data_IF_203687467310
#
_entry.id   IF_203687467310
#
_cell.length_a   1.000
_cell.length_b   1.000
_cell.length_c   1.000
_cell.angle_alpha   90.00
_cell.angle_beta   90.00
_cell.angle_gamma   90.00
#
_symmetry.space_group_name_H-M   'P 1'
#
loop_
_entity.id
_entity.type
_entity.pdbx_description
1 polymer ?
#
# COMPACT_ATOMS: atom_id res chain seq x y z
N UNK A 1 24.68 5.79 -34.84
CA UNK A 1 23.51 7.22 -34.64
C UNK A 1 22.04 6.64 -34.20
N UNK A 2 21.84 5.49 -34.63
CA UNK A 2 20.51 4.63 -34.93
C UNK A 2 20.51 4.45 -32.95
N UNK A 3 21.11 4.19 -32.83
CA UNK A 3 21.47 3.10 -31.26
C UNK A 3 21.02 4.55 -30.28
N UNK A 4 21.00 6.24 -30.08
CA UNK A 4 20.72 6.66 -29.43
C UNK A 4 19.34 6.90 -29.95
N UNK A 5 18.82 7.21 -30.98
CA UNK A 5 17.48 7.10 -31.21
C UNK A 5 16.82 6.27 -30.40
N UNK A 6 16.79 4.83 -30.60
CA UNK A 6 16.55 3.68 -29.99
C UNK A 6 16.24 3.93 -28.25
N UNK A 7 16.86 4.20 -27.57
CA UNK A 7 17.13 4.97 -26.18
C UNK A 7 16.57 6.00 -26.26
N UNK A 8 16.56 6.80 -26.64
CA UNK A 8 15.78 7.86 -26.60
C UNK A 8 14.01 7.96 -26.72
N UNK A 9 13.71 6.83 -27.80
CA UNK A 9 12.24 6.33 -27.94
C UNK A 9 11.61 5.68 -27.03
N UNK A 10 12.83 4.96 -26.50
CA UNK A 10 12.26 4.05 -25.21
C UNK A 10 11.99 4.88 -24.19
N UNK A 11 13.56 5.34 -23.82
CA UNK A 11 12.79 6.26 -22.62
C UNK A 11 11.87 7.40 -22.38
N UNK A 12 11.59 8.20 -23.58
CA UNK A 12 10.19 8.81 -23.71
C UNK A 12 9.05 8.23 -23.87
N UNK A 13 9.20 6.80 -24.17
CA UNK A 13 7.67 5.92 -23.86
C UNK A 13 7.94 5.86 -22.34
N UNK A 14 8.65 5.62 -21.51
CA UNK A 14 8.83 5.35 -20.20
C UNK A 14 8.11 6.54 -19.29
N UNK A 15 8.98 7.76 -20.24
CA UNK A 15 8.29 8.87 -19.27
C UNK A 15 6.46 9.50 -19.28
N UNK A 16 6.26 9.06 -20.78
CA UNK A 16 4.91 9.10 -21.13
C UNK A 16 3.73 7.94 -20.40
N UNK A 17 3.80 6.80 -20.20
CA UNK A 17 3.65 5.58 -19.22
C UNK A 17 3.55 6.15 -17.79
N UNK A 18 4.73 7.03 -17.20
CA UNK A 18 4.70 7.22 -15.76
C UNK A 18 3.92 8.70 -15.77
N UNK A 19 3.45 9.36 -16.83
CA UNK A 19 2.65 10.77 -16.39
C UNK A 19 0.96 10.30 -16.96
N UNK A 20 1.19 9.01 -17.42
CA UNK A 20 -0.28 8.60 -18.05
C UNK A 20 -1.00 7.64 -16.70
N UNK A 21 -0.04 7.24 -15.64
CA UNK A 21 -0.29 6.09 -14.52
C UNK A 21 -0.57 7.48 -13.48
N UNK A 22 -0.01 8.58 -13.78
CA UNK A 22 0.18 9.48 -12.93
C UNK A 22 -0.96 10.44 -13.09
N UNK A 23 -1.66 10.39 -13.68
CA UNK A 23 -2.67 11.20 -14.32
C UNK A 23 -3.89 10.63 -14.26
N UNK A 24 -3.89 9.30 -14.42
CA UNK A 24 -4.87 8.06 -13.84
C UNK A 24 -5.35 7.98 -12.38
N UNK A 25 -3.63 8.19 -11.59
CA UNK A 25 -4.16 8.16 -10.00
C UNK A 25 -4.78 9.42 -9.54
N UNK A 26 -4.54 10.32 -10.43
CA UNK A 26 -5.16 11.90 -9.85
C UNK A 26 -6.73 11.94 -9.99
N UNK A 27 -7.12 11.32 -11.50
CA UNK A 27 -8.53 10.77 -10.97
C UNK A 27 -8.65 10.23 -10.72
N UNK A 28 -7.99 8.72 -10.29
CA UNK A 28 -8.59 8.04 -9.12
C UNK A 28 -9.51 8.55 -8.01
N UNK A 29 -8.07 9.44 -7.92
CA UNK A 29 -8.44 10.26 -5.91
C UNK A 29 -9.16 10.92 -6.02
N UNK A 30 -9.68 11.71 -7.24
CA UNK A 30 -10.32 13.09 -7.50
C UNK A 30 -12.13 12.30 -7.39
N UNK A 31 -12.14 11.17 -8.38
CA UNK A 31 -13.45 10.05 -8.31
C UNK A 31 -13.89 9.50 -6.73
N UNK A 32 -12.82 9.13 -6.53
CA UNK A 32 -12.90 8.41 -4.28
C UNK A 32 -13.43 9.82 -3.41
N UNK A 33 -12.99 11.03 -3.86
CA UNK A 33 -13.52 12.04 -3.02
C UNK A 33 -14.66 12.34 -3.12
N UNK A 34 -15.02 12.40 -4.91
CA UNK A 34 -16.36 12.74 -5.13
C UNK A 34 -17.77 11.61 -4.69
N UNK A 35 -17.05 10.81 -5.44
CA UNK A 35 -18.14 9.23 -5.09
C UNK A 35 -18.15 8.65 -3.68
N UNK A 36 -19.30 8.41 -3.41
CA UNK A 36 -19.69 7.90 -1.89
C UNK A 36 -21.56 7.89 -2.08
N UNK A 37 -22.02 7.33 -0.38
CA UNK A 37 -23.55 7.46 -0.22
C UNK A 37 -24.28 8.90 -1.11
N UNK A 38 -23.26 10.27 -0.50
CA UNK A 38 -23.71 11.38 -1.30
C UNK A 38 -22.62 11.67 -1.78
N UNK A 39 -23.22 12.22 -3.06
CA UNK A 39 -22.28 12.68 -4.22
C UNK A 39 -21.83 13.84 -3.69
N UNK A 40 -20.34 14.42 -3.11
CA UNK A 40 -20.06 15.64 -3.17
C UNK A 40 -18.92 16.32 -3.84
N UNK A 41 -19.20 17.30 -4.45
CA UNK A 41 -17.77 18.56 -5.10
C UNK A 41 -16.80 18.89 -3.73
N UNK A 42 -15.64 17.86 -3.75
CA UNK A 42 -14.65 18.69 -3.09
C UNK A 42 -14.41 19.84 -2.64
N UNK A 43 -14.47 20.73 -3.96
CA UNK A 43 -14.17 21.54 -4.16
C UNK A 43 -15.43 23.42 -3.12
N UNK A 44 -16.40 22.58 -2.90
CA UNK A 44 -17.69 23.12 -3.14
C UNK A 44 -18.54 22.83 -1.97
N UNK A 45 -18.12 21.88 -0.50
CA UNK A 45 -19.07 21.20 0.37
C UNK A 45 -20.52 22.50 1.19
N UNK A 46 -21.42 22.09 0.77
CA UNK A 46 -22.75 22.55 1.14
C UNK A 46 -23.19 22.75 2.02
N UNK A 47 -22.71 21.62 2.81
CA UNK A 47 -23.38 21.27 3.88
C UNK A 47 -22.28 20.73 5.57
N UNK A 48 -22.53 20.99 6.26
CA UNK A 48 -21.36 20.89 7.50
C UNK A 48 -20.91 19.53 7.62
N UNK A 49 -22.13 18.54 6.97
CA UNK A 49 -22.17 16.99 7.11
C UNK A 49 -21.15 16.60 5.88
N UNK A 50 -21.39 17.05 4.42
CA UNK A 50 -20.64 16.96 3.81
C UNK A 50 -18.91 17.13 4.01
N UNK A 51 -18.66 18.48 4.72
CA UNK A 51 -17.27 18.70 4.72
C UNK A 51 -16.67 18.11 6.27
N UNK A 52 -17.37 17.22 6.88
CA UNK A 52 -16.87 16.29 7.88
C UNK A 52 -16.82 15.26 7.42
N UNK A 53 -17.50 14.30 6.20
CA UNK A 53 -17.40 13.12 5.48
C UNK A 53 -16.02 13.54 4.99
N UNK A 54 -15.77 14.76 4.44
CA UNK A 54 -14.39 14.86 3.24
C UNK A 54 -14.03 14.82 4.26
N UNK A 55 -13.47 15.60 5.15
CA UNK A 55 -11.73 15.99 6.21
C UNK A 55 -11.37 14.55 6.89
N UNK A 56 -12.93 13.85 7.41
CA UNK A 56 -12.79 13.36 8.60
C UNK A 56 -12.31 11.91 8.29
N UNK A 57 -13.12 11.63 6.91
CA UNK A 57 -13.53 9.96 6.28
C UNK A 57 -12.66 9.84 5.43
N UNK A 58 -13.10 10.85 4.17
CA UNK A 58 -12.77 10.25 2.63
C UNK A 58 -11.38 10.65 2.70
N UNK A 59 -10.91 11.82 3.19
CA UNK A 59 -9.73 12.22 3.25
C UNK A 59 -8.53 11.66 3.82
N UNK A 60 -8.51 11.06 5.01
CA UNK A 60 -7.55 10.44 5.55
C UNK A 60 -7.51 8.86 5.05
N UNK A 61 -8.61 8.54 4.51
CA UNK A 61 -8.21 7.33 3.48
C UNK A 61 -8.03 7.20 2.47
N UNK A 62 -7.95 8.60 1.56
CA UNK A 62 -7.26 8.27 0.33
C UNK A 62 -5.92 8.78 1.03
N UNK A 63 -5.20 9.08 1.88
CA UNK A 63 -3.99 9.33 2.42
C UNK A 63 -3.22 8.11 2.79
N UNK A 64 -4.02 7.20 3.05
CA UNK A 64 -3.76 6.38 3.99
C UNK A 64 -3.75 5.23 2.37
N UNK A 65 -4.74 4.99 1.62
CA UNK A 65 -4.08 4.14 0.52
C UNK A 65 -3.46 4.72 -0.37
N UNK A 66 -3.20 6.07 -0.48
CA UNK A 66 -1.75 6.24 -1.69
C UNK A 66 -0.91 5.57 -0.79
N UNK A 67 -0.76 5.98 0.68
CA UNK A 67 0.63 5.69 1.56
C UNK A 67 0.84 4.29 1.63
N UNK A 68 -0.09 3.33 1.86
CA UNK A 68 0.04 1.69 1.31
C UNK A 68 0.58 1.49 0.44
N UNK A 69 -0.15 1.80 -1.02
CA UNK A 69 0.11 1.45 -2.58
C UNK A 69 1.47 2.14 -2.63
N UNK A 70 2.17 3.17 -2.18
CA UNK A 70 3.56 3.39 -2.08
C UNK A 70 4.21 2.52 -1.65
N UNK A 71 3.90 2.11 -0.62
CA UNK A 71 4.40 1.04 0.44
C UNK A 71 4.92 -0.23 -0.13
N UNK A 72 3.58 -0.49 -0.60
CA UNK A 72 3.73 -2.05 -1.64
C UNK A 72 4.50 -2.05 -3.00
N UNK A 73 4.07 -0.87 -3.43
CA UNK A 73 5.07 -0.72 -4.66
C UNK A 73 6.59 -0.74 -4.56
N UNK A 74 7.08 -0.02 -3.32
CA UNK A 74 8.60 -0.26 -3.12
C UNK A 74 8.75 -1.07 -2.64
N UNK A 75 8.29 -1.96 -2.09
CA UNK A 75 8.73 -3.01 -1.26
C UNK A 75 8.86 -4.67 -2.13
N UNK A 76 7.82 -4.45 -3.31
CA UNK A 76 7.64 -4.93 -4.38
C UNK A 76 8.79 -4.94 -5.51
N UNK A 77 9.21 -4.12 -5.59
CA UNK A 77 10.01 -3.35 -6.68
C UNK A 77 11.41 -3.64 -5.84
N UNK A 78 11.84 -3.57 -4.43
CA UNK A 78 13.26 -3.98 -3.92
C UNK A 78 13.31 -5.75 -3.94
N UNK A 79 12.08 -5.77 -3.62
CA UNK A 79 11.93 -7.87 -3.71
C UNK A 79 12.54 -8.24 -4.98
N UNK A 80 11.64 -7.69 -6.10
CA UNK A 80 11.85 -8.37 -7.25
C UNK A 80 13.38 -8.59 -7.53
N UNK A 81 14.50 -6.97 -7.28
CA UNK A 81 15.42 -6.75 -7.67
C UNK A 81 16.66 -7.86 -6.75
N UNK A 82 16.17 -8.05 -5.01
CA UNK A 82 16.99 -9.03 -4.33
C UNK A 82 16.75 -10.38 -4.96
N UNK A 83 15.87 -10.64 -5.44
CA UNK A 83 15.65 -12.14 -5.89
C UNK A 83 15.85 -12.24 -7.03
N UNK A 84 16.24 -11.73 -7.72
CA UNK A 84 15.57 -11.47 -9.22
C UNK A 84 15.01 -12.19 -9.86
N UNK A 85 13.66 -12.23 -9.70
CA UNK A 85 12.31 -12.55 -9.94
C UNK A 85 11.26 -11.54 -9.98
N UNK A 86 10.91 -11.83 -10.91
CA UNK A 86 10.06 -10.47 -11.49
C UNK A 86 8.28 -10.70 -10.94
N UNK A 87 8.32 -12.00 -9.94
CA UNK A 87 6.88 -12.63 -10.06
C UNK A 87 7.00 -12.39 -8.17
N UNK A 88 8.04 -11.65 -7.45
CA UNK A 88 8.42 -12.00 -6.34
C UNK A 88 7.30 -10.47 -5.55
N UNK A 89 6.66 -11.11 -4.95
CA UNK A 89 6.27 -9.98 -3.86
C UNK A 89 6.19 -10.24 -2.36
N UNK A 90 5.85 -9.46 -1.49
CA UNK A 90 6.34 -9.46 -0.21
C UNK A 90 5.02 -10.31 0.43
N UNK A 91 4.17 -10.64 0.14
CA UNK A 91 2.99 -11.05 0.72
C UNK A 91 3.48 -12.56 0.46
N UNK A 92 3.99 -13.44 -0.31
CA UNK A 92 4.41 -14.62 -0.82
C UNK A 92 5.19 -15.06 0.24
N UNK A 93 6.12 -14.49 1.21
CA UNK A 93 7.16 -14.06 1.81
C UNK A 93 6.51 -14.95 3.30
N UNK A 94 4.97 -14.64 3.38
CA UNK A 94 4.17 -15.37 4.51
C UNK A 94 4.39 -13.50 5.79
N UNK A 95 4.75 -12.96 5.30
CA UNK A 95 4.71 -11.58 6.10
C UNK A 95 3.17 -11.23 6.47
N UNK A 96 2.45 -11.78 5.31
CA UNK A 96 0.90 -11.12 5.47
C UNK A 96 0.36 -12.31 6.56
N UNK A 97 0.98 -13.32 6.35
CA UNK A 97 0.53 -14.46 7.51
C UNK A 97 0.66 -14.42 9.17
N UNK A 98 2.13 -14.06 8.63
CA UNK A 98 2.31 -13.31 10.29
C UNK A 98 1.72 -12.06 10.92
N UNK A 99 1.31 -11.07 10.12
CA UNK A 99 0.21 -10.17 10.21
C UNK A 99 -1.40 -10.83 11.24
N UNK A 100 -1.69 -11.31 10.18
CA UNK A 100 -3.10 -12.13 10.36
C UNK A 100 -2.78 -13.22 11.66
N UNK A 101 -1.44 -13.94 11.59
CA UNK A 101 -1.83 -14.76 13.14
C UNK A 101 -1.64 -13.67 14.47
N UNK A 102 -0.64 -12.34 14.39
CA UNK A 102 -0.68 -11.86 15.47
C UNK A 102 -1.96 -11.14 15.51
N UNK A 103 -3.11 -11.06 15.04
CA UNK A 103 -4.13 -10.12 15.06
C UNK A 103 -5.45 -11.19 15.64
N UNK A 104 -5.14 -12.69 15.19
CA UNK A 104 -5.77 -13.67 15.36
C UNK A 104 -5.21 -13.87 16.97
N UNK A 105 -4.31 -13.73 17.29
CA UNK A 105 -3.36 -14.45 18.69
C UNK A 105 -4.46 -13.05 19.95
N UNK A 106 -3.75 -11.95 19.21
CA UNK A 106 -4.62 -10.92 20.27
C UNK A 106 -6.12 -11.01 20.53
N UNK A 107 -6.85 -11.36 19.27
CA UNK A 107 -8.45 -11.50 19.36
C UNK A 107 -8.60 -12.48 20.47
N UNK A 108 -8.08 -13.74 20.45
CA UNK A 108 -8.13 -15.28 21.36
C UNK A 108 -7.44 -14.83 22.69
N UNK A 109 -6.45 -14.43 22.80
CA UNK A 109 -5.37 -14.63 23.79
C UNK A 109 -5.74 -13.45 24.55
N UNK A 110 -6.07 -12.44 24.22
CA UNK A 110 -6.23 -10.71 24.79
C UNK A 110 -7.01 -10.06 24.50
N UNK A 111 -8.51 -10.45 24.75
CA UNK A 111 -10.02 -10.07 24.09
C UNK A 111 -10.09 -8.67 24.35
N UNK A 112 -9.88 -8.37 25.13
CA UNK A 112 -9.76 -6.78 26.27
C UNK A 112 -8.60 -6.01 25.64
N UNK A 113 -7.58 -6.51 24.69
CA UNK A 113 -6.88 -5.60 24.39
C UNK A 113 -7.00 -5.71 22.36
N UNK A 114 -8.20 -6.32 22.61
CA UNK A 114 -8.90 -6.45 21.19
C UNK A 114 -9.06 -4.97 20.21
N UNK A 115 -8.45 -3.96 20.62
CA UNK A 115 -9.04 -2.76 19.90
C UNK A 115 -8.41 -2.38 18.67
N UNK A 116 -8.80 -1.38 17.88
CA UNK A 116 -8.22 -0.91 16.80
C UNK A 116 -6.73 -1.04 16.54
N UNK A 117 -6.01 -0.54 17.56
CA UNK A 117 -4.98 -0.18 18.03
C UNK A 117 -3.70 -1.71 18.25
N UNK A 118 -5.01 -2.05 19.01
CA UNK A 118 -4.35 -3.29 19.67
C UNK A 118 -4.47 -4.65 18.36
N UNK A 119 -4.78 -4.94 17.26
CA UNK A 119 -5.30 -5.29 15.84
C UNK A 119 -4.03 -4.86 15.39
N UNK A 120 -3.77 -3.02 15.13
CA UNK A 120 -2.72 -3.01 14.39
C UNK A 120 -1.24 -3.39 15.16
N UNK A 121 -0.79 -3.11 16.01
CA UNK A 121 0.37 -3.33 16.84
C UNK A 121 0.40 -4.66 16.91
N UNK A 122 -0.42 -5.52 16.77
CA UNK A 122 -0.26 -7.19 17.08
C UNK A 122 -0.25 -7.51 15.59
N UNK A 123 -0.74 -6.72 14.49
CA UNK A 123 -0.25 -7.46 13.44
C UNK A 123 1.04 -7.07 13.02
N UNK A 124 1.76 -5.33 12.94
CA UNK A 124 3.09 -5.24 12.96
C UNK A 124 4.00 -5.98 13.59
N UNK A 125 3.36 -6.63 14.77
CA UNK A 125 4.80 -7.85 15.67
C UNK A 125 4.46 -9.24 14.97
N UNK A 126 3.69 -9.70 14.56
CA UNK A 126 3.28 -10.78 13.97
C UNK A 126 3.89 -10.73 12.37
N UNK A 127 3.97 -9.60 11.82
CA UNK A 127 4.92 -9.44 10.77
C UNK A 127 6.38 -9.47 10.60
N UNK A 128 6.73 -8.54 12.06
CA UNK A 128 8.23 -8.39 12.05
C UNK A 128 8.86 -10.01 12.62
N UNK A 129 7.73 -10.30 13.80
CA UNK A 129 8.36 -11.78 14.39
C UNK A 129 8.31 -12.95 12.58
N UNK A 130 7.36 -13.02 12.21
CA UNK A 130 7.77 -13.71 10.88
C UNK A 130 8.91 -13.94 9.99
N UNK A 131 8.89 -12.19 9.66
CA UNK A 131 10.08 -11.53 9.16
C UNK A 131 11.01 -12.05 9.49
N UNK A 132 11.29 -11.54 11.04
CA UNK A 132 12.64 -12.33 11.78
C UNK A 132 13.09 -13.97 11.79
N UNK A 133 11.82 -14.77 11.74
CA UNK A 133 11.98 -15.94 11.81
C UNK A 133 12.33 -16.58 9.93
N UNK A 134 12.19 -15.74 9.33
CA UNK A 134 12.73 -16.00 7.84
C UNK A 134 14.12 -15.55 7.44
N UNK A 135 14.60 -14.71 8.02
CA UNK A 135 15.66 -13.91 7.70
C UNK A 135 16.76 -14.73 8.60
N UNK A 136 16.29 -15.20 9.91
CA UNK A 136 17.40 -16.47 10.78
C UNK A 136 17.41 -17.36 10.14
N UNK A 137 16.27 -18.10 9.49
CA UNK A 137 16.50 -19.80 8.76
C UNK A 137 17.36 -19.38 7.49
N UNK A 138 17.24 -18.10 6.57
CA UNK A 138 17.83 -17.83 5.45
C UNK A 138 19.80 -18.02 5.57
N UNK A 139 19.73 -17.26 7.38
CA UNK A 139 21.42 -16.86 7.53
C UNK A 139 22.24 -17.88 7.97
N UNK A 140 20.90 -19.50 7.93
CA UNK A 140 21.51 -20.63 8.77
C UNK A 140 21.61 -21.59 7.57
N UNK A 141 21.24 -21.07 6.68
CA UNK A 141 20.85 -21.56 5.45
C UNK A 141 22.01 -21.58 4.45
N UNK A 142 23.04 -20.70 4.42
CA UNK A 142 24.34 -19.78 3.43
C UNK A 142 25.16 -20.45 4.62
#
# INVERSE_FOLDING_TARGET
MEFNQLLNQNQRRWHTLMLVMFGVLIGCAFLHLSVGEIFINPFSPQTALESRLLYDLRLPRLLAAAAIGAALALSGASLQVLLGNVLAEPGVLGISGGASLGMVLILFAFPAAATPLGFMLAGVAGALGFTLILVSMARTSG
#
